data_IF_230059920303
#
_entry.id   IF_230059920303
#
_cell.length_a   1.000
_cell.length_b   1.000
_cell.length_c   1.000
_cell.angle_alpha   90.00
_cell.angle_beta   90.00
_cell.angle_gamma   90.00
#
_symmetry.space_group_name_H-M   'P 1'
#
loop_
_entity.id
_entity.type
_entity.pdbx_description
1 polymer ?
#
# COMPACT_ATOMS: atom_id res chain seq x y z
N UNK A 1 36.97 -48.23 -14.24
CA UNK A 1 35.90 -47.76 -13.49
C UNK A 1 35.72 -46.23 -14.24
N UNK A 2 33.97 -46.54 -15.45
CA UNK A 2 33.79 -45.28 -15.59
C UNK A 2 32.10 -45.29 -16.30
N UNK A 3 31.37 -45.20 -14.79
CA UNK A 3 29.94 -44.74 -14.64
C UNK A 3 29.75 -43.54 -14.92
N UNK A 4 30.56 -42.73 -16.10
CA UNK A 4 30.19 -41.78 -16.55
C UNK A 4 28.80 -41.22 -16.60
N UNK A 5 28.26 -40.03 -16.13
CA UNK A 5 26.98 -39.58 -16.30
C UNK A 5 26.62 -39.36 -17.71
N UNK A 6 25.66 -40.49 -18.56
CA UNK A 6 25.93 -39.74 -19.68
C UNK A 6 25.53 -38.30 -19.70
N UNK A 7 26.08 -37.55 -20.74
CA UNK A 7 26.03 -36.09 -21.13
C UNK A 7 24.53 -35.67 -20.94
N UNK A 8 23.74 -36.16 -21.85
CA UNK A 8 22.67 -35.55 -22.27
C UNK A 8 21.65 -36.07 -20.91
N UNK A 9 21.63 -36.99 -19.74
CA UNK A 9 21.04 -37.35 -18.23
C UNK A 9 21.27 -36.11 -17.54
N UNK A 10 22.52 -36.09 -17.73
CA UNK A 10 23.27 -34.64 -16.89
C UNK A 10 22.96 -33.30 -17.83
N UNK A 11 22.46 -33.44 -18.49
CA UNK A 11 21.46 -31.98 -19.23
C UNK A 11 20.48 -31.89 -18.76
N UNK A 12 19.71 -33.42 -18.93
CA UNK A 12 18.04 -33.11 -18.75
C UNK A 12 17.94 -33.11 -17.27
N UNK A 13 18.85 -33.25 -16.08
CA UNK A 13 18.73 -32.91 -14.61
C UNK A 13 18.77 -31.60 -14.72
N UNK A 14 20.28 -31.01 -15.05
CA UNK A 14 20.02 -29.51 -14.78
C UNK A 14 18.65 -28.46 -15.38
N UNK A 15 18.11 -28.93 -16.60
CA UNK A 15 17.51 -28.37 -16.94
C UNK A 15 16.06 -27.99 -16.26
N UNK A 16 15.81 -29.38 -15.78
CA UNK A 16 14.80 -30.00 -14.61
C UNK A 16 14.73 -28.93 -13.28
N UNK A 17 15.92 -28.80 -12.71
CA UNK A 17 15.77 -28.32 -11.37
C UNK A 17 15.74 -26.68 -11.66
N UNK A 18 16.74 -26.14 -12.96
CA UNK A 18 16.40 -24.74 -12.93
C UNK A 18 15.24 -24.31 -13.52
N UNK A 19 14.34 -24.90 -14.01
CA UNK A 19 13.08 -24.69 -14.68
C UNK A 19 12.41 -24.96 -13.36
N UNK A 20 12.09 -25.79 -12.35
CA UNK A 20 11.59 -25.96 -11.48
C UNK A 20 11.97 -24.17 -10.28
N UNK A 21 13.20 -24.10 -10.41
CA UNK A 21 13.67 -23.03 -9.28
C UNK A 21 13.13 -21.75 -9.99
N UNK A 22 13.20 -21.59 -11.50
CA UNK A 22 12.90 -20.65 -11.83
C UNK A 22 11.01 -20.21 -12.12
N UNK A 23 10.23 -21.58 -11.65
CA UNK A 23 8.56 -21.30 -11.71
C UNK A 23 8.62 -21.16 -10.26
N UNK A 24 9.56 -21.91 -9.35
CA UNK A 24 8.77 -21.13 -7.96
C UNK A 24 9.44 -19.79 -7.68
N UNK A 25 10.48 -19.07 -8.16
CA UNK A 25 10.76 -17.64 -7.97
C UNK A 25 9.11 -16.67 -8.80
N UNK A 26 8.83 -17.63 -9.78
CA UNK A 26 8.32 -16.74 -10.75
C UNK A 26 6.76 -17.28 -9.68
N UNK A 27 6.64 -17.92 -9.38
CA UNK A 27 5.12 -18.02 -8.43
C UNK A 27 5.54 -16.79 -7.01
N UNK A 28 6.55 -16.88 -6.80
CA UNK A 28 6.93 -16.59 -5.57
C UNK A 28 6.15 -14.97 -6.01
N UNK A 29 7.17 -14.35 -6.77
CA UNK A 29 6.71 -12.61 -7.35
C UNK A 29 5.41 -12.82 -7.44
N UNK A 30 4.63 -13.14 -7.95
CA UNK A 30 3.06 -13.21 -7.96
C UNK A 30 1.89 -12.91 -7.19
N UNK A 31 2.43 -13.63 -6.14
CA UNK A 31 1.74 -13.43 -4.21
C UNK A 31 2.26 -12.66 -3.97
N UNK A 32 2.93 -11.46 -3.93
CA UNK A 32 3.49 -10.21 -3.48
C UNK A 32 2.27 -9.23 -4.35
N UNK A 33 1.37 -8.90 -3.70
CA UNK A 33 0.40 -7.94 -4.12
C UNK A 33 0.74 -6.65 -4.30
N UNK A 34 0.70 -5.64 -5.15
CA UNK A 34 1.07 -4.46 -5.13
C UNK A 34 0.32 -4.15 -3.74
N UNK A 35 1.18 -2.78 -3.07
CA UNK A 35 0.47 -2.71 -1.95
C UNK A 35 -0.56 -1.24 -2.48
N UNK A 36 -1.52 -1.40 -1.68
CA UNK A 36 -3.16 -0.84 -1.79
C UNK A 36 -2.62 0.59 -1.81
N UNK A 37 -2.86 1.61 -2.86
CA UNK A 37 -2.86 2.79 -3.40
C UNK A 37 -2.78 3.84 -1.60
N UNK A 38 -2.16 3.92 -0.52
CA UNK A 38 -3.03 4.73 0.34
C UNK A 38 -3.73 6.15 -0.23
N UNK A 39 -4.79 6.25 0.95
CA UNK A 39 -5.67 6.86 0.98
C UNK A 39 -5.22 8.29 0.71
N UNK A 40 -5.63 9.21 -0.01
CA UNK A 40 -5.07 10.66 -0.16
C UNK A 40 -5.80 11.65 -0.36
N UNK A 41 -6.49 12.52 0.73
CA UNK A 41 -7.59 13.58 0.79
C UNK A 41 -7.00 14.95 1.47
N UNK A 42 -6.99 15.95 0.23
CA UNK A 42 -6.43 16.94 0.75
C UNK A 42 -7.65 18.25 1.30
N UNK A 43 -7.03 18.76 3.03
CA UNK A 43 -8.15 19.16 3.18
C UNK A 43 -7.55 20.70 3.48
N UNK A 44 -8.49 21.91 3.68
CA UNK A 44 -8.31 23.24 3.70
C UNK A 44 -9.52 23.71 4.70
N UNK A 45 -8.89 24.51 5.82
CA UNK A 45 -9.68 24.78 7.15
C UNK A 45 -9.78 26.54 7.65
N UNK A 46 -10.54 27.22 7.76
CA UNK A 46 -11.23 28.49 7.85
C UNK A 46 -11.84 28.47 9.05
N UNK A 47 -11.56 29.69 9.90
CA UNK A 47 -12.02 30.17 11.51
C UNK A 47 -12.45 31.59 10.92
N UNK A 48 -14.07 31.91 11.08
CA UNK A 48 -14.51 33.07 10.65
C UNK A 48 -15.11 33.50 12.71
N UNK A 49 -14.24 34.38 13.35
CA UNK A 49 -14.72 34.56 14.49
C UNK A 49 -16.07 35.56 14.70
N UNK A 50 -16.11 36.39 13.38
CA UNK A 50 -17.51 37.43 13.85
C UNK A 50 -18.56 36.26 12.99
N UNK A 51 -18.61 35.64 12.29
CA UNK A 51 -19.29 34.39 12.08
C UNK A 51 -20.04 33.42 12.76
N UNK A 52 -19.09 32.82 13.63
CA UNK A 52 -19.22 32.08 14.72
C UNK A 52 -19.28 30.57 13.81
N UNK A 53 -18.08 30.55 13.31
CA UNK A 53 -18.07 29.26 12.70
C UNK A 53 -16.37 28.62 11.61
N UNK A 54 -16.47 27.47 11.95
CA UNK A 54 -15.05 27.13 11.21
C UNK A 54 -15.88 26.10 10.04
N UNK A 55 -15.02 25.98 8.60
CA UNK A 55 -14.83 25.37 7.82
C UNK A 55 -13.93 24.56 7.39
N UNK A 56 -14.32 23.24 7.33
CA UNK A 56 -13.63 22.61 6.47
C UNK A 56 -14.34 22.17 5.26
N UNK A 57 -12.70 22.25 4.21
CA UNK A 57 -13.35 21.93 2.85
C UNK A 57 -12.40 20.63 2.38
N UNK A 58 -13.31 19.79 1.98
CA UNK A 58 -12.36 18.97 0.73
C UNK A 58 -11.93 19.51 -0.56
N UNK A 59 -10.53 19.47 -0.45
CA UNK A 59 -9.95 20.36 -1.80
C UNK A 59 -10.03 18.91 -3.15
N UNK A 60 -9.68 18.14 -2.63
CA UNK A 60 -10.01 16.75 -3.61
C UNK A 60 -8.99 15.77 -3.32
N UNK A 61 -9.02 14.70 -4.00
CA UNK A 61 -8.72 12.89 -3.54
C UNK A 61 -9.56 12.32 -3.38
N UNK A 62 -9.41 11.10 -2.78
CA UNK A 62 -10.40 10.05 -2.27
C UNK A 62 -12.03 10.55 -1.95
N UNK A 63 -12.68 10.03 -1.90
CA UNK A 63 -14.18 10.19 -1.31
C UNK A 63 -13.63 10.05 0.03
N UNK A 64 -14.70 11.10 1.21
CA UNK A 64 -14.59 10.69 2.55
C UNK A 64 -15.77 10.56 3.01
N UNK A 65 -16.08 9.77 3.63
CA UNK A 65 -17.46 9.41 4.19
C UNK A 65 -17.45 10.23 5.83
N UNK A 66 -18.27 11.44 5.53
CA UNK A 66 -18.71 12.36 6.96
C UNK A 66 -18.86 11.99 7.78
N UNK A 67 -19.46 10.50 8.05
CA UNK A 67 -20.22 10.00 9.54
C UNK A 67 -18.92 9.11 9.95
N UNK A 68 -17.91 8.87 8.92
CA UNK A 68 -16.44 8.63 10.11
C UNK A 68 -15.22 9.61 10.25
N UNK A 69 -15.46 10.75 10.08
CA UNK A 69 -15.01 11.68 10.44
C UNK A 69 -14.86 12.39 11.74
N UNK A 70 -13.55 12.96 12.25
CA UNK A 70 -13.78 12.98 13.74
C UNK A 70 -12.84 14.39 13.56
N UNK A 71 -13.19 15.58 14.16
CA UNK A 71 -12.70 16.79 14.09
C UNK A 71 -12.49 17.23 15.78
N UNK A 72 -11.08 17.57 15.71
CA UNK A 72 -10.48 17.71 16.89
C UNK A 72 -10.37 19.58 16.63
N UNK A 73 -10.46 20.09 17.55
CA UNK A 73 -10.32 22.03 17.31
C UNK A 73 -9.27 22.11 18.74
N UNK A 74 -8.14 22.62 18.55
CA UNK A 74 -7.22 23.07 19.52
C UNK A 74 -7.80 24.52 19.73
N UNK A 75 -6.93 25.31 20.63
CA UNK A 75 -6.89 26.77 20.59
C UNK A 75 -5.55 27.21 21.71
N UNK A 76 -4.40 27.58 21.18
CA UNK A 76 -3.26 27.43 22.21
C UNK A 76 -2.95 26.32 22.71
N UNK A 77 -3.19 24.88 21.65
CA UNK A 77 -2.46 23.95 22.68
C UNK A 77 -3.96 23.16 23.26
N UNK A 78 -4.77 23.99 23.86
CA UNK A 78 -5.82 23.78 24.77
C UNK A 78 -6.90 23.33 23.42
N UNK A 79 -7.30 21.64 24.36
CA UNK A 79 -8.45 21.37 23.85
C UNK A 79 -9.87 22.11 23.40
N UNK A 80 -10.29 22.95 22.59
CA UNK A 80 -11.75 23.31 22.47
C UNK A 80 -13.20 22.29 22.90
N UNK A 81 -13.15 22.20 24.46
CA UNK A 81 -13.98 21.41 24.46
C UNK A 81 -14.93 20.96 24.14
N UNK A 82 -15.27 19.47 23.74
CA UNK A 82 -16.57 18.79 22.55
C UNK A 82 -17.95 19.18 23.51
#
# INVERSE_FOLDING_TARGET
MSRGISPVVGTVLVVAITVTLAAVLAAGVTGLGTPDPTPTAAFSASADAEADRVTVTHEGGDAVVPATLSVEITVDGEPLAT
#
